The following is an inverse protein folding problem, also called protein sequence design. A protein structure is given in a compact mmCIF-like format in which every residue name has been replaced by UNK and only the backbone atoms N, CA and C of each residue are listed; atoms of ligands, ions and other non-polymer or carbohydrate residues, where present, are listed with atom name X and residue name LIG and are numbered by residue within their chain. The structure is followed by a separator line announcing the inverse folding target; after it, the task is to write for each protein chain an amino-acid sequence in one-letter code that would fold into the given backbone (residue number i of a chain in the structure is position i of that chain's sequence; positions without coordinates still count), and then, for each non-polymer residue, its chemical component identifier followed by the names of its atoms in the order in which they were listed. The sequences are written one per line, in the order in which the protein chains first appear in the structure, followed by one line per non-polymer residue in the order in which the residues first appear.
data_IF_710826260665
#
_entry.id   IF_710826260665
#
_cell.length_a   1.000
_cell.length_b   1.000
_cell.length_c   1.000
_cell.angle_alpha   90.00
_cell.angle_beta   90.00
_cell.angle_gamma   90.00
#
_symmetry.space_group_name_H-M   'P 1'
#
loop_
_entity.id
_entity.type
_entity.pdbx_description
1 polymer ?
#
# COMPACT_ATOMS: atom_id res chain seq x y z
N UNK A 1 52.60 -30.83 4.83
CA UNK A 1 50.89 -31.38 4.26
C UNK A 1 49.93 -29.90 3.68
N UNK A 2 49.31 -30.10 2.74
CA UNK A 2 48.62 -28.46 2.39
C UNK A 2 46.82 -28.84 3.21
N UNK A 3 46.63 -28.20 3.65
CA UNK A 3 44.99 -28.14 3.24
C UNK A 3 44.36 -27.79 1.77
N UNK A 4 43.51 -28.67 0.96
CA UNK A 4 42.40 -28.81 0.16
C UNK A 4 41.49 -27.80 -0.39
N UNK A 5 41.38 -27.16 -0.91
CA UNK A 5 40.47 -25.97 -1.15
C UNK A 5 39.44 -26.55 -2.17
N UNK A 6 38.59 -26.78 -1.62
CA UNK A 6 37.11 -27.45 -2.49
C UNK A 6 36.65 -25.96 -3.52
N UNK A 7 36.80 -26.15 -4.28
CA UNK A 7 36.07 -25.15 -5.81
C UNK A 7 34.56 -26.07 -5.97
N UNK A 8 33.66 -25.34 -5.86
CA UNK A 8 32.80 -26.04 -6.33
C UNK A 8 32.55 -24.89 -7.72
N UNK A 9 32.84 -25.26 -9.06
CA UNK A 9 32.44 -25.17 -10.16
C UNK A 9 31.28 -25.40 -10.63
N UNK A 10 30.02 -25.15 -10.65
CA UNK A 10 28.61 -25.20 -11.50
C UNK A 10 28.92 -24.96 -12.81
N UNK A 11 28.78 -25.67 -13.72
CA UNK A 11 28.31 -25.06 -15.40
C UNK A 11 26.98 -25.84 -15.57
N UNK A 12 26.09 -24.67 -15.90
CA UNK A 12 24.86 -24.78 -17.01
C UNK A 12 24.68 -26.18 -17.68
N UNK A 13 23.78 -26.69 -17.20
CA UNK A 13 22.10 -27.22 -18.11
C UNK A 13 21.41 -27.98 -17.49
N UNK A 14 20.23 -26.75 -17.68
CA UNK A 14 18.95 -27.69 -17.89
C UNK A 14 17.94 -26.26 -18.57
N UNK A 15 18.09 -26.60 -19.69
CA UNK A 15 17.36 -26.19 -20.80
C UNK A 15 15.92 -27.30 -21.00
N UNK A 16 14.91 -27.11 -20.29
CA UNK A 16 13.35 -27.82 -20.45
C UNK A 16 13.06 -28.13 -19.56
N UNK A 17 11.70 -27.06 -19.47
CA UNK A 17 10.07 -27.45 -19.06
C UNK A 17 9.59 -25.98 -18.51
N UNK A 18 9.26 -25.56 -19.80
CA UNK A 18 8.60 -24.34 -20.10
C UNK A 18 7.16 -25.13 -20.65
N UNK A 19 6.49 -26.01 -20.25
CA UNK A 19 5.24 -26.32 -21.32
C UNK A 19 3.89 -26.79 -20.79
N UNK A 20 3.68 -26.41 -19.51
CA UNK A 20 2.09 -26.81 -19.01
C UNK A 20 1.61 -25.60 -18.33
N UNK A 21 1.72 -24.44 -18.18
CA UNK A 21 1.20 -23.15 -17.92
C UNK A 21 0.48 -22.31 -18.90
N UNK A 22 0.57 -22.58 -20.01
CA UNK A 22 -0.08 -22.15 -21.45
C UNK A 22 -1.88 -22.53 -21.53
N UNK A 23 -1.91 -23.58 -21.10
CA UNK A 23 -3.47 -23.85 -21.12
C UNK A 23 -4.42 -23.24 -19.66
N UNK A 24 -4.14 -22.67 -19.00
CA UNK A 24 -5.17 -21.98 -17.82
C UNK A 24 -5.17 -20.01 -18.04
N UNK A 25 -4.33 -20.01 -19.42
CA UNK A 25 -4.67 -18.26 -19.36
C UNK A 25 -6.37 -17.96 -20.20
N UNK A 26 -6.74 -19.23 -21.08
CA UNK A 26 -7.43 -18.90 -21.88
C UNK A 26 -9.36 -18.77 -21.70
N UNK A 27 -9.90 -19.23 -20.41
CA UNK A 27 -11.01 -19.10 -19.91
C UNK A 27 -11.23 -17.71 -18.95
N UNK A 28 -11.26 -16.48 -19.49
CA UNK A 28 -12.41 -15.62 -19.04
C UNK A 28 -11.96 -14.66 -19.78
N UNK A 29 -12.93 -14.10 -20.76
CA UNK A 29 -13.64 -13.04 -21.19
C UNK A 29 -15.15 -13.20 -21.13
N UNK A 30 -15.43 -12.08 -20.98
CA UNK A 30 -16.19 -11.62 -21.37
C UNK A 30 -16.27 -9.79 -21.23
N UNK A 31 -16.31 -8.90 -22.72
CA UNK A 31 -17.31 -7.55 -22.55
C UNK A 31 -16.96 -6.72 -22.29
N UNK A 32 -15.78 -5.88 -23.17
CA UNK A 32 -15.52 -4.63 -23.37
C UNK A 32 -16.47 -4.29 -24.41
N UNK A 33 -17.76 -2.91 -23.86
CA UNK A 33 -18.38 -2.27 -24.58
C UNK A 33 -17.50 -1.06 -24.87
N UNK A 34 -17.16 -0.89 -26.35
CA UNK A 34 -16.75 0.66 -27.00
C UNK A 34 -17.88 1.85 -26.77
N UNK A 35 -17.30 2.74 -26.07
CA UNK A 35 -18.19 3.83 -26.05
C UNK A 35 -17.72 4.95 -27.13
N UNK A 36 -18.83 5.18 -28.21
CA UNK A 36 -18.70 6.26 -29.63
C UNK A 36 -19.04 7.15 -28.52
N UNK A 37 -18.18 8.45 -29.13
CA UNK A 37 -18.28 9.74 -28.76
C UNK A 37 -19.61 10.18 -29.93
N UNK A 38 -20.41 11.13 -29.39
CA UNK A 38 -21.46 11.05 -30.01
C UNK A 38 -21.37 12.69 -30.19
N UNK A 39 -20.55 13.29 -31.03
CA UNK A 39 -20.71 14.92 -30.90
C UNK A 39 -22.02 14.84 -32.27
N UNK A 40 -23.00 15.57 -32.16
CA UNK A 40 -23.63 16.52 -32.19
C UNK A 40 -23.82 17.35 -32.94
N UNK A 41 -23.84 17.99 -33.91
CA UNK A 41 -24.15 19.61 -34.70
C UNK A 41 -25.56 20.37 -33.71
N UNK A 42 -24.91 22.08 -33.45
CA UNK A 42 -25.87 22.48 -33.34
C UNK A 42 -26.49 23.32 -35.10
N UNK A 43 -28.04 23.29 -35.33
CA UNK A 43 -28.72 24.41 -36.25
C UNK A 43 -30.49 23.70 -35.90
N UNK A 44 -31.33 24.91 -36.00
CA UNK A 44 -32.39 24.36 -36.25
C UNK A 44 -33.21 25.46 -35.43
N UNK A 45 -33.47 26.79 -36.17
CA UNK A 45 -34.46 27.51 -35.23
C UNK A 45 -35.74 27.56 -35.94
N UNK A 46 -36.63 27.37 -34.67
CA UNK A 46 -37.93 27.59 -34.87
C UNK A 46 -38.79 28.36 -33.65
N UNK A 47 -40.18 28.82 -34.27
CA UNK A 47 -40.23 30.58 -33.92
C UNK A 47 -41.41 30.45 -33.08
N UNK A 48 -41.59 30.93 -32.18
CA UNK A 48 -42.65 31.31 -31.21
C UNK A 48 -43.91 31.68 -31.88
N UNK A 49 -45.09 31.37 -31.35
CA UNK A 49 -46.54 32.57 -31.22
C UNK A 49 -46.80 31.71 -29.89
N UNK A 50 -46.89 33.27 -29.07
CA UNK A 50 -47.15 33.07 -27.93
C UNK A 50 -48.69 32.98 -27.68
N UNK A 51 -49.18 31.87 -25.87
CA UNK A 51 -50.52 31.79 -25.54
C UNK A 51 -50.13 31.77 -24.38
N UNK A 52 -50.79 32.45 -23.37
CA UNK A 52 -51.00 32.69 -21.93
C UNK A 52 -51.72 31.47 -21.28
N UNK A 53 -51.22 30.64 -20.51
CA UNK A 53 -51.67 29.94 -19.65
C UNK A 53 -51.33 30.30 -18.22
N UNK A 54 -52.48 30.53 -17.26
CA UNK A 54 -51.95 30.20 -15.57
C UNK A 54 -52.20 29.01 -15.32
N UNK A 55 -51.78 28.45 -14.98
CA UNK A 55 -51.51 26.90 -14.05
C UNK A 55 -50.89 27.20 -12.73
N UNK A 56 -51.25 26.20 -11.72
CA UNK A 56 -51.48 26.17 -10.31
C UNK A 56 -50.11 25.65 -10.23
N UNK A 57 -49.32 26.05 -8.67
CA UNK A 57 -48.72 25.75 -8.25
C UNK A 57 -48.52 24.13 -7.64
N UNK A 58 -47.54 23.25 -7.96
CA UNK A 58 -46.99 22.46 -7.34
C UNK A 58 -45.50 22.73 -6.42
N UNK A 59 -45.34 23.05 -5.42
CA UNK A 59 -43.66 23.34 -4.86
C UNK A 59 -43.61 21.66 -4.59
N UNK A 60 -42.85 20.79 -5.29
CA UNK A 60 -42.11 20.17 -4.97
C UNK A 60 -40.83 20.03 -4.24
N UNK A 61 -40.93 19.50 -3.21
CA UNK A 61 -40.26 19.76 -1.83
C UNK A 61 -38.84 19.28 -2.62
N UNK A 62 -37.77 20.15 -2.77
CA UNK A 62 -36.26 19.69 -3.26
C UNK A 62 -36.46 18.74 -1.79
N UNK A 63 -35.91 17.78 -1.26
CA UNK A 63 -34.98 17.35 -0.54
C UNK A 63 -33.36 18.01 -0.37
N UNK A 64 -33.39 18.82 0.57
CA UNK A 64 -32.01 19.13 0.66
C UNK A 64 -31.29 17.86 0.90
N UNK A 65 -30.05 17.49 0.32
CA UNK A 65 -29.25 16.72 0.01
C UNK A 65 -28.27 17.62 0.87
N UNK A 66 -28.58 17.25 2.19
CA UNK A 66 -27.38 17.35 3.18
C UNK A 66 -26.49 16.78 2.88
N UNK A 67 -25.55 17.63 1.99
CA UNK A 67 -24.19 17.60 2.55
C UNK A 67 -23.23 17.16 3.42
N UNK A 68 -22.65 16.04 4.22
CA UNK A 68 -22.69 15.21 5.34
C UNK A 68 -21.32 16.19 6.21
N UNK A 69 -21.21 17.28 7.01
CA UNK A 69 -20.55 17.97 7.12
C UNK A 69 -19.46 16.74 7.37
N UNK A 70 -17.66 16.95 6.45
CA UNK A 70 -16.77 16.46 6.84
C UNK A 70 -16.42 15.70 8.27
N UNK A 71 -16.59 14.53 8.15
CA UNK A 71 -16.63 13.98 9.29
C UNK A 71 -14.95 13.74 9.99
N UNK A 72 -14.36 14.56 11.10
CA UNK A 72 -13.11 14.94 11.24
C UNK A 72 -12.63 13.49 11.77
N UNK A 73 -11.44 13.17 11.61
CA UNK A 73 -11.10 11.82 12.00
C UNK A 73 -9.95 12.24 13.19
N UNK A 74 -10.73 12.38 14.15
CA UNK A 74 -10.01 12.02 15.61
C UNK A 74 -9.16 10.76 16.23
N UNK A 75 -8.93 10.11 15.85
CA UNK A 75 -8.73 8.30 16.15
C UNK A 75 -7.60 8.08 15.87
N UNK A 76 -7.21 8.48 14.51
CA UNK A 76 -5.81 7.83 13.44
C UNK A 76 -5.10 8.41 14.03
N UNK A 77 -4.08 8.10 14.19
CA UNK A 77 -2.48 8.45 14.09
C UNK A 77 -2.03 8.99 12.56
N UNK A 78 -1.64 10.08 12.82
CA UNK A 78 -0.74 10.26 11.38
C UNK A 78 0.43 10.61 11.44
N UNK A 79 1.16 9.88 10.69
CA UNK A 79 3.43 9.81 11.00
C UNK A 79 4.01 10.25 9.77
N UNK A 80 4.32 11.33 9.78
CA UNK A 80 5.10 12.37 8.17
C UNK A 80 6.33 11.99 8.66
N UNK A 81 7.01 12.41 7.77
CA UNK A 81 8.48 12.26 7.22
C UNK A 81 9.51 11.50 8.35
N UNK A 82 9.13 10.28 8.59
CA UNK A 82 9.75 9.42 9.06
C UNK A 82 10.59 8.95 8.71
N UNK A 83 11.77 9.64 8.82
CA UNK A 83 13.39 8.90 8.06
C UNK A 83 13.34 7.44 7.44
N UNK A 84 13.64 7.12 7.11
CA UNK A 84 13.71 6.02 6.31
C UNK A 84 15.63 5.53 6.49
N UNK A 85 15.93 4.66 5.47
CA UNK A 85 17.80 4.47 5.61
C UNK A 85 18.16 5.54 3.78
N UNK A 86 18.04 6.81 4.54
CA UNK A 86 18.56 8.17 3.73
C UNK A 86 20.21 7.67 3.27
N UNK A 87 20.84 7.10 3.71
CA UNK A 87 22.15 6.74 3.38
C UNK A 87 22.28 5.76 2.36
N UNK A 88 21.14 4.65 1.52
CA UNK A 88 21.59 3.71 1.26
C UNK A 88 21.02 4.25 -0.35
N UNK A 89 21.94 4.09 -1.44
CA UNK A 89 21.55 3.91 -2.87
C UNK A 89 21.43 3.13 -3.40
N UNK A 90 20.15 3.43 -4.53
CA UNK A 90 20.55 2.14 -5.84
C UNK A 90 21.65 2.11 -6.80
N UNK A 91 22.25 3.49 -7.59
CA UNK A 91 23.10 3.65 -8.36
C UNK A 91 24.19 4.05 -7.43
N UNK A 92 25.40 4.19 -8.41
CA UNK A 92 26.77 4.49 -7.88
C UNK A 92 27.28 5.84 -7.89
N UNK A 93 27.87 7.04 -7.10
CA UNK A 93 28.07 8.18 -7.25
C UNK A 93 27.16 8.69 -6.43
N UNK A 94 26.37 8.29 -5.88
CA UNK A 94 25.21 9.52 -5.02
C UNK A 94 25.74 10.05 -3.86
N UNK A 95 25.65 11.44 -4.22
CA UNK A 95 26.40 12.19 -3.25
C UNK A 95 25.54 11.84 -1.91
N UNK A 96 26.20 11.87 -0.58
CA UNK A 96 25.86 11.34 0.34
C UNK A 96 25.62 10.42 0.72
N UNK A 97 25.45 8.81 -0.07
CA UNK A 97 25.21 7.97 0.26
C UNK A 97 25.81 6.38 -0.37
N UNK A 98 25.65 5.59 -0.01
CA UNK A 98 26.33 4.26 0.05
C UNK A 98 25.54 3.20 -1.28
N UNK A 99 26.50 2.58 -1.89
CA UNK A 99 25.32 1.76 -2.67
C UNK A 99 25.63 0.39 -1.98
N UNK A 100 24.77 0.29 -1.88
CA UNK A 100 23.94 -1.01 -0.50
C UNK A 100 22.86 -1.44 -0.63
N UNK A 101 22.52 -2.51 -0.05
CA UNK A 101 20.82 -2.76 0.34
C UNK A 101 20.83 -1.76 1.54
N UNK A 102 19.11 -1.44 1.00
CA UNK A 102 18.56 -0.20 2.24
C UNK A 102 18.34 -1.36 3.47
N UNK A 103 18.66 -1.07 4.80
CA UNK A 103 18.52 -0.99 6.20
C UNK A 103 16.61 -1.25 6.26
N UNK A 104 16.47 -2.42 6.48
CA UNK A 104 15.11 -2.28 7.28
C UNK A 104 14.88 -1.55 8.55
N UNK A 105 13.74 -0.76 8.55
CA UNK A 105 13.10 -0.40 9.48
C UNK A 105 11.58 -0.95 10.41
N UNK A 106 11.46 -0.87 11.23
CA UNK A 106 11.02 -1.37 12.66
C UNK A 106 10.05 -0.63 12.58
N UNK A 107 8.69 -0.92 12.86
CA UNK A 107 7.42 0.30 13.71
C UNK A 107 6.69 -0.12 14.53
N UNK A 108 6.85 0.21 15.54
CA UNK A 108 5.53 -0.42 16.77
C UNK A 108 4.50 0.99 17.29
N UNK A 109 3.18 0.67 16.42
CA UNK A 109 1.87 1.04 16.63
C UNK A 109 1.74 2.16 17.59
N UNK A 110 1.43 1.30 18.73
CA UNK A 110 1.15 1.09 20.14
C UNK A 110 2.38 2.60 20.61
N UNK A 111 3.40 2.36 20.37
CA UNK A 111 4.87 3.27 21.09
C UNK A 111 5.26 4.12 20.15
N UNK A 112 5.37 3.93 18.65
CA UNK A 112 5.44 4.77 17.79
C UNK A 112 6.80 4.70 17.64
N UNK A 113 7.65 3.25 18.23
CA UNK A 113 8.63 3.06 18.70
C UNK A 113 9.63 2.40 16.89
N UNK A 114 10.31 2.69 16.78
CA UNK A 114 11.08 2.68 15.68
C UNK A 114 12.91 1.55 15.44
N UNK A 115 13.15 1.12 14.97
CA UNK A 115 14.46 0.53 15.37
C UNK A 115 14.85 0.83 13.44
N UNK A 116 16.30 0.62 12.98
CA UNK A 116 17.30 -0.14 12.30
C UNK A 116 17.15 -1.57 12.30
N UNK A 117 17.73 -2.42 11.06
CA UNK A 117 17.72 -3.78 11.17
C UNK A 117 19.48 -3.43 10.36
N UNK A 118 20.60 -3.07 10.85
CA UNK A 118 21.57 -2.82 10.16
C UNK A 118 22.43 -4.11 10.42
N UNK A 119 22.98 -4.78 11.23
CA UNK A 119 23.70 -5.91 11.39
C UNK A 119 22.99 -6.99 12.09
N UNK A 120 23.37 -8.01 11.75
CA UNK A 120 23.26 -9.23 12.85
C UNK A 120 22.80 -9.64 13.72
N UNK A 121 23.48 -8.82 14.51
CA UNK A 121 23.05 -8.93 15.79
C UNK A 121 21.83 -8.04 16.50
N UNK A 122 21.28 -6.80 15.27
CA UNK A 122 20.31 -6.21 15.51
C UNK A 122 18.96 -7.69 14.68
N UNK A 123 19.76 -8.43 13.57
CA UNK A 123 18.50 -9.15 13.53
C UNK A 123 18.27 -10.03 14.59
N UNK A 124 19.10 -10.66 15.34
CA UNK A 124 18.78 -11.66 16.35
C UNK A 124 18.06 -10.89 17.55
N UNK A 125 18.52 -9.65 17.67
CA UNK A 125 17.91 -9.35 19.11
C UNK A 125 16.54 -8.46 18.72
N UNK A 126 16.03 -8.16 18.05
CA UNK A 126 14.75 -7.70 17.05
C UNK A 126 13.61 -7.98 16.65
N UNK A 127 14.23 -9.36 15.26
CA UNK A 127 13.10 -9.47 14.86
C UNK A 127 12.07 -10.43 14.98
N UNK A 128 12.47 -11.85 16.00
CA UNK A 128 12.00 -12.51 16.74
C UNK A 128 11.20 -11.92 18.14
N UNK A 129 10.74 -10.69 18.13
CA UNK A 129 10.21 -10.23 19.50
C UNK A 129 8.55 -9.78 18.55
N UNK A 130 7.67 -9.44 19.38
CA UNK A 130 6.48 -8.89 19.50
C UNK A 130 6.63 -7.28 19.29
N UNK A 131 7.25 -6.50 19.82
CA UNK A 131 7.39 -5.35 20.07
C UNK A 131 7.86 -4.43 18.73
N UNK A 132 7.09 -4.55 17.36
CA UNK A 132 6.79 -3.91 16.40
C UNK A 132 5.89 -4.60 15.50
N UNK A 133 5.69 -4.43 14.99
CA UNK A 133 4.22 -4.71 14.16
C UNK A 133 4.46 -4.57 12.33
N UNK A 134 4.70 -3.60 11.77
CA UNK A 134 5.25 -3.32 10.54
C UNK A 134 6.91 -3.24 9.77
N UNK A 135 7.32 -3.54 9.32
CA UNK A 135 8.70 -3.01 8.62
C UNK A 135 8.39 -2.33 7.54
N UNK A 136 9.51 -1.29 6.91
CA UNK A 136 10.07 -1.29 6.26
C UNK A 136 11.00 -1.37 5.44
N UNK A 137 10.85 -1.83 4.10
CA UNK A 137 12.21 -2.73 4.16
C UNK A 137 12.42 -2.57 2.38
N UNK A 138 13.25 -3.52 1.83
CA UNK A 138 13.64 -3.31 0.54
C UNK A 138 13.79 -1.62 -0.20
N UNK A 139 14.22 -1.37 -1.30
CA UNK A 139 14.51 -0.20 -1.98
C UNK A 139 13.77 0.93 -1.52
N UNK A 140 14.03 1.97 -1.07
CA UNK A 140 13.88 2.96 -0.50
C UNK A 140 12.77 2.68 0.45
N UNK A 141 12.83 1.76 1.42
CA UNK A 141 12.19 1.05 2.38
C UNK A 141 10.45 0.74 1.74
N UNK A 142 10.40 0.44 0.60
CA UNK A 142 9.24 0.77 0.03
C UNK A 142 8.18 -0.54 0.21
N UNK A 143 8.82 -1.11 1.09
CA UNK A 143 7.92 -2.82 1.12
C UNK A 143 7.39 -2.99 2.34
N UNK A 144 6.13 -2.70 2.25
CA UNK A 144 5.73 -3.04 3.65
C UNK A 144 5.25 -4.45 4.28
N UNK A 145 6.07 -4.79 5.33
CA UNK A 145 5.87 -6.50 5.64
C UNK A 145 5.06 -6.18 7.33
N UNK A 146 4.48 -7.01 7.38
CA UNK A 146 3.31 -7.71 9.04
C UNK A 146 4.56 -8.53 9.47
N UNK A 147 4.92 -8.27 10.74
CA UNK A 147 5.13 -8.99 11.44
C UNK A 147 4.62 -10.48 11.55
N UNK A 148 4.94 -11.56 11.39
CA UNK A 148 4.81 -12.73 11.29
C UNK A 148 5.11 -13.79 11.76
N UNK A 149 5.35 -14.62 12.16
CA UNK A 149 6.14 -15.96 12.26
C UNK A 149 6.06 -16.97 11.60
N UNK A 150 5.30 -17.06 11.01
CA UNK A 150 4.66 -18.33 9.96
C UNK A 150 5.13 -17.79 8.49
N UNK A 151 5.47 -16.60 8.05
CA UNK A 151 5.21 -15.80 6.73
C UNK A 151 6.87 -15.90 6.33
N UNK A 152 7.29 -17.22 5.66
CA UNK A 152 8.52 -17.39 5.44
C UNK A 152 9.37 -16.04 4.03
N UNK A 153 10.34 -15.81 4.38
CA UNK A 153 11.72 -14.44 3.81
C UNK A 153 10.21 -13.03 4.46
N UNK A 154 9.97 -12.86 5.38
CA UNK A 154 9.55 -11.68 6.07
C UNK A 154 10.74 -11.67 7.22
N UNK A 155 11.02 -10.33 7.59
CA UNK A 155 12.04 -10.09 8.96
C UNK A 155 11.43 -11.15 9.96
N UNK A 156 10.06 -10.93 10.60
CA UNK A 156 9.15 -11.93 11.16
C UNK A 156 9.10 -13.03 11.76
N UNK A 157 9.71 -13.79 10.29
CA UNK A 157 9.76 -15.23 9.85
C UNK A 157 10.41 -16.30 11.00
N UNK A 158 10.15 -17.04 11.70
CA UNK A 158 10.27 -18.01 12.63
C UNK A 158 10.18 -17.30 14.38
N UNK A 159 9.72 -15.86 14.44
CA UNK A 159 9.36 -15.14 15.80
C UNK A 159 8.17 -15.35 16.09
N UNK A 160 7.45 -15.03 17.43
CA UNK A 160 6.10 -14.76 18.20
C UNK A 160 4.88 -14.03 17.53
N UNK A 161 5.76 -12.97 16.65
CA UNK A 161 4.41 -12.23 15.89
C UNK A 161 3.46 -13.12 14.89
N UNK A 162 1.79 -12.81 14.87
CA UNK A 162 0.65 -13.43 14.82
C UNK A 162 0.20 -12.26 13.80
N UNK A 163 0.85 -11.14 12.85
CA UNK A 163 0.53 -10.39 12.22
C UNK A 163 -0.15 -10.85 10.59
N UNK A 164 -1.20 -10.09 10.50
CA UNK A 164 -1.62 -10.02 9.12
C UNK A 164 -1.72 -9.27 8.38
N UNK A 165 -2.11 -9.40 6.88
CA UNK A 165 -2.28 -8.34 6.31
C UNK A 165 -3.58 -8.40 5.34
N UNK A 166 -4.75 -7.64 5.19
CA UNK A 166 -5.45 -7.62 3.64
C UNK A 166 -5.27 -6.45 2.88
N UNK A 167 -5.53 -5.88 1.81
CA UNK A 167 -5.99 -4.88 1.33
C UNK A 167 -7.43 -4.76 0.32
N UNK A 168 -7.62 -3.55 0.99
CA UNK A 168 -9.25 -3.25 0.75
C UNK A 168 -8.86 -2.13 -0.20
N UNK A 169 -9.46 -1.88 -1.85
CA UNK A 169 -10.10 -1.40 -2.39
C UNK A 169 -11.03 0.10 -2.15
N UNK A 170 -10.30 0.85 -0.73
CA UNK A 170 -11.81 1.07 -0.25
C UNK A 170 -11.00 2.46 0.32
N UNK A 171 -11.35 3.82 0.42
CA UNK A 171 -10.65 4.89 0.95
C UNK A 171 -10.91 4.95 2.55
N UNK A 172 -9.76 5.48 2.89
CA UNK A 172 -9.40 5.10 4.46
C UNK A 172 -10.70 5.23 5.57
N UNK A 173 -11.34 6.17 5.45
CA UNK A 173 -12.66 6.85 6.08
C UNK A 173 -13.71 6.00 5.97
N UNK A 174 -13.69 5.25 4.31
CA UNK A 174 -14.91 4.46 4.71
C UNK A 174 -14.48 2.70 5.09
N UNK A 175 -13.68 2.53 5.67
CA UNK A 175 -13.10 1.19 6.12
C UNK A 175 -13.77 1.43 7.58
N UNK A 176 -14.64 1.13 8.15
CA UNK A 176 -15.02 1.29 9.15
C UNK A 176 -15.88 -0.05 10.41
N UNK A 177 -15.07 -1.51 9.63
CA UNK A 177 -14.36 -2.16 10.21
C UNK A 177 -13.46 -3.48 10.03
N UNK A 178 -13.21 -3.88 10.24
CA UNK A 178 -12.09 -4.91 10.20
C UNK A 178 -12.77 -6.47 9.81
N UNK A 179 -12.50 -7.04 8.65
CA UNK A 179 -12.85 -8.40 8.19
C UNK A 179 -12.86 -9.50 9.31
N UNK A 180 -14.03 -10.71 9.14
CA UNK A 180 -13.31 -11.53 9.88
C UNK A 180 -12.06 -12.60 10.24
N UNK A 181 -11.83 -13.13 11.00
CA UNK A 181 -10.36 -14.00 11.24
C UNK A 181 -10.00 -14.46 9.72
N UNK A 182 -11.19 -15.55 9.46
CA UNK A 182 -11.16 -16.72 8.12
C UNK A 182 -10.87 -15.49 7.02
N UNK A 183 -11.24 -14.33 6.71
CA UNK A 183 -10.39 -13.81 5.79
C UNK A 183 -9.40 -13.18 5.47
N UNK A 184 -8.59 -13.53 6.98
CA UNK A 184 -6.67 -13.06 6.48
C UNK A 184 -5.99 -14.17 5.96
N UNK A 185 -6.70 -15.46 6.47
CA UNK A 185 -6.25 -16.56 5.72
C UNK A 185 -6.66 -16.98 3.98
N UNK A 186 -7.70 -16.36 3.83
CA UNK A 186 -7.81 -16.16 1.92
C UNK A 186 -7.81 -15.68 1.53
N UNK A 187 -7.18 -14.19 2.22
CA UNK A 187 -7.32 -13.23 1.12
C UNK A 187 -5.90 -12.48 1.86
N UNK A 188 -5.31 -12.76 2.90
CA UNK A 188 -4.08 -12.33 3.11
C UNK A 188 -3.19 -12.09 2.00
N UNK A 189 -2.00 -10.98 2.54
CA UNK A 189 -1.08 -10.50 1.93
C UNK A 189 0.58 -10.55 2.77
N UNK A 190 1.46 -11.36 3.02
CA UNK A 190 2.85 -11.12 2.84
C UNK A 190 3.20 -9.74 3.63
N UNK A 191 3.24 -8.65 2.70
CA UNK A 191 3.74 -7.50 2.44
C UNK A 191 3.20 -7.00 1.27
N UNK A 192 3.46 -5.61 0.99
CA UNK A 192 2.50 -4.92 -0.14
C UNK A 192 4.06 -3.59 -0.54
N UNK A 193 4.24 -3.64 -1.28
CA UNK A 193 4.95 -2.76 -2.30
C UNK A 193 4.77 -1.90 -3.68
N UNK A 194 5.56 -2.57 -4.43
CA UNK A 194 5.64 -2.09 -6.17
C UNK A 194 4.04 -2.88 -6.62
N UNK A 195 2.97 -2.17 -6.83
CA UNK A 195 1.75 -2.46 -7.60
C UNK A 195 1.85 -2.55 -9.25
N UNK A 196 2.44 -3.53 -10.30
CA UNK A 196 2.62 -4.29 -10.96
C UNK A 196 1.60 -3.53 -12.24
N UNK A 197 0.20 -3.66 -11.63
CA UNK A 197 -0.75 -3.54 -12.12
C UNK A 197 -1.89 -5.32 -11.62
N UNK A 198 -1.35 -5.54 -10.84
CA UNK A 198 -1.94 -6.75 -10.10
C UNK A 198 -2.81 -6.45 -8.80
N UNK A 199 -2.92 -5.57 -8.23
CA UNK A 199 -3.62 -4.93 -6.95
C UNK A 199 -2.98 -5.58 -6.21
N UNK A 200 -2.07 -5.75 -5.68
CA UNK A 200 -1.54 -6.37 -4.51
C UNK A 200 -0.38 -5.04 -4.14
N UNK A 201 -0.33 -4.39 -4.43
CA UNK A 201 1.41 -3.16 -4.04
C UNK A 201 0.31 -2.15 -3.42
N UNK A 202 0.59 -0.95 -2.94
CA UNK A 202 0.36 0.12 -2.70
C UNK A 202 0.53 1.24 -3.34
N UNK A 203 2.05 0.99 -4.16
CA UNK A 203 2.30 2.46 -5.13
C UNK A 203 2.61 1.93 -6.69
N UNK A 204 2.30 2.79 -7.80
CA UNK A 204 2.69 2.55 -9.12
C UNK A 204 4.55 3.11 -9.16
N UNK A 205 5.48 2.48 -9.90
CA UNK A 205 6.38 2.87 -9.97
C UNK A 205 6.71 3.08 -11.68
N UNK A 206 6.79 3.80 -12.02
CA UNK A 206 7.10 4.70 -13.27
C UNK A 206 8.72 4.84 -13.97
N UNK A 207 9.18 3.73 -14.44
CA UNK A 207 10.04 3.32 -14.67
C UNK A 207 11.07 4.93 -16.01
N UNK A 208 9.89 5.75 -16.26
CA UNK A 208 9.94 6.71 -17.32
C UNK A 208 10.88 7.98 -17.05
N UNK A 209 10.54 7.81 -15.11
CA UNK A 209 10.78 8.82 -14.49
C UNK A 209 11.53 8.94 -13.01
N UNK A 210 11.25 8.10 -12.82
CA UNK A 210 11.69 7.08 -11.32
C UNK A 210 10.77 7.52 -10.29
N UNK A 211 9.33 7.95 -10.81
CA UNK A 211 8.64 8.34 -9.37
C UNK A 211 7.65 7.45 -8.55
N UNK A 212 7.35 7.35 -7.46
CA UNK A 212 6.52 6.52 -6.88
C UNK A 212 5.45 6.79 -6.70
N UNK A 213 3.98 6.51 -7.16
CA UNK A 213 2.77 7.10 -6.87
C UNK A 213 2.23 6.31 -6.06
N UNK A 214 1.61 6.58 -4.82
CA UNK A 214 0.50 5.70 -3.94
C UNK A 214 -0.60 5.58 -4.81
N UNK A 215 -1.14 4.19 -4.81
CA UNK A 215 -2.25 3.67 -4.89
C UNK A 215 -3.43 4.58 -4.26
N UNK A 216 -4.44 5.20 -5.09
CA UNK A 216 -5.34 6.02 -4.28
C UNK A 216 -6.68 4.77 -4.08
N UNK A 217 -7.47 5.33 -3.10
CA UNK A 217 -8.58 4.47 -2.56
C UNK A 217 -7.86 3.11 -2.11
N UNK A 218 -6.98 3.16 -1.47
CA UNK A 218 -6.60 1.65 -1.03
C UNK A 218 -6.09 1.76 0.27
N UNK A 219 -6.59 0.85 1.08
CA UNK A 219 -6.62 0.69 2.64
C UNK A 219 -5.88 -0.43 3.34
N UNK A 220 -4.79 -1.00 4.03
CA UNK A 220 -5.01 -1.86 4.26
C UNK A 220 -5.48 -2.47 5.54
N UNK A 221 -6.03 -3.37 5.78
CA UNK A 221 -6.33 -3.47 7.00
C UNK A 221 -5.54 -4.91 7.53
N UNK A 222 -5.23 -4.55 9.01
CA UNK A 222 -3.88 -5.15 9.67
C UNK A 222 -4.72 -5.97 10.81
N UNK A 223 -4.07 -7.16 11.09
CA UNK A 223 -3.76 -7.95 12.51
C UNK A 223 -2.39 -7.51 13.10
N UNK A 224 -2.07 -6.56 14.33
CA UNK A 224 -0.80 -6.43 14.93
C UNK A 224 -0.09 -7.59 15.09
N UNK A 225 1.40 -7.58 15.40
CA UNK A 225 1.70 -8.22 16.01
C UNK A 225 1.40 -9.13 17.13
N UNK A 226 0.19 -8.54 18.32
CA UNK A 226 0.01 -9.45 18.71
C UNK A 226 -1.76 -9.51 19.10
N UNK A 227 -1.96 -9.40 17.78
CA UNK A 227 -3.32 -9.69 17.48
C UNK A 227 -4.70 -8.60 16.98
N UNK A 228 -4.32 -7.13 17.40
CA UNK A 228 -5.25 -6.00 17.77
C UNK A 228 -5.64 -5.93 16.25
N UNK A 229 -6.62 -5.77 15.80
CA UNK A 229 -7.37 -4.99 14.21
C UNK A 229 -6.66 -3.39 14.44
N UNK A 230 -6.18 -3.14 13.10
CA UNK A 230 -5.99 -1.97 12.66
C UNK A 230 -6.00 -1.48 11.50
N UNK A 231 -6.12 -0.50 10.81
CA UNK A 231 -5.97 0.34 9.39
C UNK A 231 -5.00 0.88 9.01
N UNK A 232 -4.38 1.40 7.72
CA UNK A 232 -3.17 1.42 7.84
C UNK A 232 -3.47 2.40 6.24
N UNK A 233 -3.02 3.42 5.89
CA UNK A 233 -3.03 4.09 4.64
C UNK A 233 -1.65 4.17 4.63
N UNK A 234 -1.19 3.72 3.54
CA UNK A 234 0.48 4.33 3.22
C UNK A 234 0.36 5.62 2.47
N UNK A 235 1.11 7.07 2.61
CA UNK A 235 0.27 7.90 1.78
C UNK A 235 1.96 8.56 1.26
N UNK A 236 3.19 8.46 1.23
CA UNK A 236 4.29 8.45 0.47
C UNK A 236 5.97 8.00 0.91
N UNK A 237 6.81 8.26 -0.04
CA UNK A 237 7.94 8.01 0.35
C UNK A 237 9.00 9.41 0.34
N UNK A 238 8.15 10.29 0.08
CA UNK A 238 8.83 12.21 -0.02
C UNK A 238 8.63 12.60 0.99
N UNK A 239 9.96 13.37 1.48
CA UNK A 239 9.84 14.53 2.39
C UNK A 239 8.75 15.92 1.98
N UNK A 240 8.22 16.13 3.07
CA UNK A 240 7.39 17.22 3.49
C UNK A 240 5.64 16.50 3.10
N UNK A 241 5.53 15.56 2.38
CA UNK A 241 4.09 14.92 2.09
C UNK A 241 3.78 15.66 0.84
N UNK A 242 4.77 15.89 -0.60
CA UNK A 242 3.94 16.41 -1.34
C UNK A 242 2.69 16.42 -2.52
N UNK A 243 1.55 16.97 -2.32
CA UNK A 243 0.43 16.65 -3.09
C UNK A 243 0.71 16.13 -4.49
N UNK A 244 1.84 16.57 -5.41
CA UNK A 244 2.39 16.26 -6.55
C UNK A 244 3.91 15.93 -6.24
N UNK A 245 4.49 14.62 -6.41
CA UNK A 245 5.73 14.36 -7.17
C UNK A 245 6.02 14.79 -8.40
N UNK A 246 7.01 15.85 -8.74
CA UNK A 246 7.42 16.21 -10.45
C UNK A 246 8.90 15.77 -10.75
N UNK A 247 9.29 15.58 -9.13
CA UNK A 247 11.38 15.23 -9.70
C UNK A 247 11.71 14.27 -8.69
N UNK A 248 12.29 13.46 -9.34
CA UNK A 248 13.17 12.21 -9.01
C UNK A 248 13.83 12.30 -7.71
N UNK A 249 14.49 13.79 -8.22
CA UNK A 249 15.01 14.01 -6.69
C UNK A 249 14.57 14.32 -5.58
N UNK A 250 13.57 14.27 -5.41
CA UNK A 250 12.94 14.57 -4.25
C UNK A 250 13.40 14.08 -2.80
N UNK A 251 13.72 14.36 -2.08
CA UNK A 251 14.14 13.85 -0.97
C UNK A 251 13.37 12.31 -0.37
N UNK A 252 13.95 11.08 -0.47
CA UNK A 252 13.56 10.21 0.31
C UNK A 252 14.97 9.27 0.19
N UNK A 253 14.35 7.98 1.06
CA UNK A 253 12.90 7.81 1.98
C UNK A 253 12.82 8.40 3.19
N UNK A 254 11.10 9.09 3.00
CA UNK A 254 10.79 9.92 4.27
C UNK A 254 9.04 9.12 4.01
N UNK A 255 8.97 8.43 5.06
CA UNK A 255 7.58 7.48 5.49
C UNK A 255 6.64 8.39 5.61
N UNK A 256 5.99 8.52 4.77
CA UNK A 256 4.18 9.05 5.18
C UNK A 256 2.98 8.06 5.51
N UNK A 257 2.53 7.81 6.95
CA UNK A 257 1.47 7.07 6.72
C UNK A 257 0.48 7.49 7.82
N UNK A 258 -0.63 6.86 7.73
CA UNK A 258 -1.73 6.92 8.66
C UNK A 258 -2.00 5.93 9.21
N UNK A 259 -2.21 5.71 10.63
CA UNK A 259 -2.71 4.79 11.47
C UNK A 259 -3.93 4.80 12.68
N UNK A 260 -4.58 3.72 12.84
CA UNK A 260 -5.50 3.39 13.36
C UNK A 260 -5.65 1.89 14.03
N UNK A 261 -5.68 1.66 15.66
CA UNK A 261 -5.42 0.40 16.04
C UNK A 261 -6.02 0.48 17.06
N UNK A 262 -7.44 -0.41 16.84
CA UNK A 262 -8.45 -0.82 17.83
C UNK A 262 -8.23 -1.58 18.81
N UNK A 263 -8.34 -0.74 20.13
CA UNK A 263 -7.80 -1.16 21.62
C UNK A 263 -8.58 -2.24 22.22
N UNK A 264 -9.97 -2.52 21.64
CA UNK A 264 -10.80 -3.04 22.92
C UNK A 264 -10.79 -4.48 22.05
N UNK A 265 -10.00 -4.97 21.02
CA UNK A 265 -9.65 -5.89 19.98
C UNK A 265 -11.80 -6.28 19.48
N UNK A 266 -12.03 -5.54 19.39
CA UNK A 266 -13.24 -5.43 18.30
C UNK A 266 -12.88 -5.42 16.83
N UNK A 267 -13.37 -5.61 16.04
CA UNK A 267 -13.48 -5.21 14.82
C UNK A 267 -13.99 -3.64 13.94
N UNK A 268 -14.38 -2.70 15.63
CA UNK A 268 -14.86 -1.69 14.76
C UNK A 268 -13.05 -0.81 14.36
N UNK A 269 -13.30 0.13 13.58
CA UNK A 269 -11.99 0.71 12.71
C UNK A 269 -12.79 1.81 12.15
N UNK A 270 -14.00 2.64 12.73
CA UNK A 270 -14.15 3.90 12.74
C UNK A 270 -13.56 4.80 13.07
N UNK A 271 -12.93 5.69 12.47
CA UNK A 271 -11.80 6.96 13.29
C UNK A 271 -12.92 8.45 13.18
N UNK A 272 -14.07 8.58 12.33
CA UNK A 272 -14.79 9.76 11.85
C UNK A 272 -16.19 9.90 12.24
#
# INVERSE_FOLDING_TARGET
MKPSVIEFTAHEEQRGSIQPLKRQIERIKPGVKEYKAFGNEQRGSIKFPGILWVLLIFFTACSKDKDAAPTTDTFSTTVKDLEGDTGASMGDGVDGREKRPFHSLLYQFSTGRTRFIKTKDDSLQYLKNTDWDIAFTREYNSYVVINNGTIAGTPGFGGPGTGRMIIMEKPYDQVNEAPADESFTTNGVPGVGWDNGNGYGWYFYSLNNHICVPVKNRTFILKTATGKFAKLALLNIYKGNPPVVTDLFWPAPYLSFKFFVQEDGSRNLKTN
#
